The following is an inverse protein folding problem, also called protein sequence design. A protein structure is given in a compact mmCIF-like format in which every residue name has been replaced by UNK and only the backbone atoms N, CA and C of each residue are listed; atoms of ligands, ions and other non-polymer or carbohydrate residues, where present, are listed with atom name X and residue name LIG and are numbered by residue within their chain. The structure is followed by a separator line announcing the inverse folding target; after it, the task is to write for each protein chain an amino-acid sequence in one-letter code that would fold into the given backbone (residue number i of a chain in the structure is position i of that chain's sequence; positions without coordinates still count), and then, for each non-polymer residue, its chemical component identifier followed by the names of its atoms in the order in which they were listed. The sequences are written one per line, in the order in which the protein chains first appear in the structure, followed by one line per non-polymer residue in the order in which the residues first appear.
data_IF_748485499385
#
_entry.id   IF_748485499385
#
_cell.length_a   1.000
_cell.length_b   1.000
_cell.length_c   1.000
_cell.angle_alpha   90.00
_cell.angle_beta   90.00
_cell.angle_gamma   90.00
#
_symmetry.space_group_name_H-M   'P 1'
#
loop_
_entity.id
_entity.type
_entity.pdbx_description
1 polymer ?
#
# COMPACT_ATOMS: atom_id res chain seq x y z
N UNK A 1 7.21 -14.83 16.20
CA UNK A 1 6.84 -16.58 15.32
C UNK A 1 5.80 -17.42 16.35
N UNK A 2 6.18 -17.17 17.58
CA UNK A 2 5.59 -18.33 18.43
C UNK A 2 4.20 -18.07 18.61
N UNK A 3 3.62 -16.74 18.68
CA UNK A 3 2.92 -16.36 19.52
C UNK A 3 1.85 -16.45 17.81
N UNK A 4 1.83 -16.37 16.78
CA UNK A 4 1.74 -16.71 15.46
C UNK A 4 1.36 -18.36 14.96
N UNK A 5 2.12 -18.61 15.66
CA UNK A 5 2.07 -20.29 15.82
C UNK A 5 1.08 -21.00 16.72
N UNK A 6 1.31 -20.39 17.66
CA UNK A 6 -0.07 -20.59 18.69
C UNK A 6 -1.44 -20.10 18.23
N UNK A 7 -1.74 -19.03 17.95
CA UNK A 7 -2.93 -18.37 17.03
C UNK A 7 -3.35 -19.39 16.12
N UNK A 8 -2.53 -20.23 15.28
CA UNK A 8 -2.77 -20.85 13.92
C UNK A 8 -3.44 -22.12 14.73
N UNK A 9 -1.95 -22.81 16.06
CA UNK A 9 -3.68 -24.11 16.45
C UNK A 9 -3.97 -23.28 16.84
N UNK A 10 -4.32 -23.00 17.32
CA UNK A 10 -5.78 -22.43 18.51
C UNK A 10 -6.74 -22.53 17.08
N UNK A 11 -6.75 -21.90 15.95
CA UNK A 11 -7.39 -21.50 14.86
C UNK A 11 -7.85 -22.80 14.40
N UNK A 12 -6.96 -23.57 14.20
CA UNK A 12 -7.21 -25.01 13.68
C UNK A 12 -8.28 -25.97 14.04
N UNK A 13 -7.55 -26.13 15.59
CA UNK A 13 -8.58 -26.82 16.34
C UNK A 13 -10.44 -26.22 16.67
N UNK A 14 -10.02 -24.90 17.42
CA UNK A 14 -11.32 -24.11 17.53
C UNK A 14 -12.08 -24.11 15.90
N UNK A 15 -11.75 -23.76 14.80
CA UNK A 15 -12.50 -23.78 13.74
C UNK A 15 -12.42 -24.91 12.78
N UNK A 16 -11.32 -25.07 12.60
CA UNK A 16 -11.56 -26.53 11.34
C UNK A 16 -11.68 -27.89 11.58
N UNK A 17 -10.97 -28.00 13.21
CA UNK A 17 -11.35 -29.69 13.21
C UNK A 17 -12.64 -29.92 14.59
N UNK A 18 -13.12 -28.52 14.75
CA UNK A 18 -14.32 -28.63 15.68
C UNK A 18 -14.58 -29.16 16.84
N UNK A 19 -12.60 -29.07 17.81
CA UNK A 19 -12.58 -29.53 18.69
C UNK A 19 -11.79 -28.47 19.65
N UNK A 20 -12.40 -27.78 20.43
CA UNK A 20 -11.70 -26.78 21.38
C UNK A 20 -10.87 -27.17 22.17
N UNK A 21 -9.71 -27.13 22.04
CA UNK A 21 -8.90 -27.08 23.03
C UNK A 21 -9.15 -26.33 24.30
N UNK A 22 -9.13 -27.52 25.49
CA UNK A 22 -9.11 -27.10 26.59
C UNK A 22 -7.84 -25.84 27.05
N UNK A 23 -8.19 -24.92 28.20
CA UNK A 23 -7.02 -23.55 28.35
C UNK A 23 -6.11 -24.57 28.48
N UNK A 24 -4.97 -24.10 27.17
CA UNK A 24 -3.39 -24.33 27.59
C UNK A 24 -2.65 -24.01 28.72
N UNK A 25 -2.88 -24.14 29.33
CA UNK A 25 -2.37 -23.60 31.01
C UNK A 25 -0.35 -23.57 30.67
N UNK A 26 0.12 -22.69 31.10
CA UNK A 26 1.54 -22.73 31.15
C UNK A 26 2.17 -22.37 29.84
N UNK A 27 1.09 -21.78 28.93
CA UNK A 27 1.75 -21.37 27.23
C UNK A 27 2.22 -19.45 27.64
N UNK A 28 3.38 -19.63 27.90
CA UNK A 28 4.49 -17.88 28.08
C UNK A 28 4.05 -17.45 26.76
N UNK A 29 3.05 -16.32 26.62
CA UNK A 29 3.05 -15.41 25.46
C UNK A 29 4.27 -14.52 25.27
N UNK A 30 4.97 -14.81 24.41
CA UNK A 30 6.43 -13.99 24.05
C UNK A 30 5.56 -12.64 24.04
N UNK A 31 6.46 -11.72 25.26
CA UNK A 31 5.98 -10.14 24.78
C UNK A 31 6.80 -9.87 24.19
N UNK A 32 6.25 -9.20 23.23
CA UNK A 32 6.60 -8.60 21.60
C UNK A 32 7.51 -6.61 22.31
N UNK A 33 8.91 -6.91 22.61
CA UNK A 33 9.47 -5.73 22.94
C UNK A 33 9.23 -4.22 22.45
N UNK A 34 8.78 -3.97 22.99
CA UNK A 34 7.63 -2.49 22.41
C UNK A 34 9.33 -1.70 22.16
N UNK A 35 9.77 -1.55 21.08
CA UNK A 35 10.31 -0.45 20.37
C UNK A 35 9.87 1.13 20.49
N UNK A 36 10.29 1.61 20.56
CA UNK A 36 9.96 3.34 20.77
C UNK A 36 10.34 3.67 18.99
N UNK A 37 9.22 4.15 18.38
CA UNK A 37 8.83 4.66 17.13
C UNK A 37 10.24 5.32 16.75
N UNK A 38 10.85 5.15 15.43
CA UNK A 38 11.53 5.89 14.77
C UNK A 38 11.12 7.47 14.67
N UNK A 39 11.42 8.35 14.37
CA UNK A 39 11.10 9.63 14.05
C UNK A 39 12.08 10.10 13.17
N UNK A 40 11.97 10.67 12.05
CA UNK A 40 12.91 11.65 11.29
C UNK A 40 12.42 13.34 11.08
N UNK A 41 13.04 13.69 11.34
CA UNK A 41 13.30 15.02 11.72
C UNK A 41 12.91 15.69 9.64
N UNK A 42 12.34 16.40 9.50
CA UNK A 42 11.96 17.56 8.34
C UNK A 42 13.09 17.22 7.25
N UNK A 43 14.41 17.66 7.70
CA UNK A 43 15.89 17.59 7.21
C UNK A 43 16.43 16.40 6.72
N UNK A 44 16.01 15.26 7.48
CA UNK A 44 16.69 14.06 7.37
C UNK A 44 15.13 13.29 6.59
N UNK A 45 14.03 13.66 6.38
CA UNK A 45 12.92 13.63 5.22
C UNK A 45 13.45 13.63 4.01
N UNK A 46 13.77 15.06 4.17
CA UNK A 46 14.43 16.00 2.67
C UNK A 46 15.15 14.99 1.96
N UNK A 47 16.61 15.01 2.98
CA UNK A 47 17.87 14.19 1.98
C UNK A 47 17.31 12.44 1.77
N UNK A 48 16.45 11.86 2.53
CA UNK A 48 15.72 10.60 1.88
C UNK A 48 15.20 10.60 0.48
N UNK A 49 14.06 11.75 0.88
CA UNK A 49 13.54 12.14 -0.46
C UNK A 49 13.95 12.58 -1.71
N UNK A 50 15.24 13.58 -1.75
CA UNK A 50 16.09 13.39 -2.47
C UNK A 50 17.16 12.25 -3.46
N UNK A 51 16.44 11.11 -2.53
CA UNK A 51 17.44 9.84 -3.57
C UNK A 51 16.72 9.21 -3.97
N UNK A 52 14.92 9.68 -4.21
CA UNK A 52 13.94 8.80 -4.99
C UNK A 52 13.87 9.41 -5.63
N UNK A 53 13.05 8.83 -6.88
CA UNK A 53 12.77 9.40 -8.34
C UNK A 53 10.97 8.16 -8.85
N UNK A 54 10.82 9.21 -9.70
CA UNK A 54 9.27 8.74 -10.42
C UNK A 54 8.78 8.28 -9.66
N UNK A 55 7.84 6.66 -9.61
CA UNK A 55 6.63 6.24 -9.06
C UNK A 55 7.22 5.89 -7.26
N UNK A 56 8.63 5.71 -7.13
CA UNK A 56 8.86 5.36 -5.66
C UNK A 56 8.96 7.05 -4.87
N UNK A 57 9.13 8.02 -5.27
CA UNK A 57 9.27 9.14 -4.72
C UNK A 57 7.49 9.72 -4.76
N UNK A 58 6.94 9.60 -5.73
CA UNK A 58 4.84 9.79 -5.52
C UNK A 58 4.78 9.32 -4.54
N UNK A 59 4.95 7.91 -4.36
CA UNK A 59 4.68 6.63 -3.35
C UNK A 59 5.43 7.43 -1.85
N UNK A 60 7.05 7.29 -1.80
CA UNK A 60 7.11 7.59 -0.36
C UNK A 60 6.38 9.60 0.02
N UNK A 61 6.40 10.33 -0.99
CA UNK A 61 5.79 11.75 -0.52
C UNK A 61 4.13 11.23 -0.16
N UNK A 62 3.58 10.39 -0.37
CA UNK A 62 2.16 10.03 0.21
C UNK A 62 2.09 9.29 0.95
N UNK A 63 3.19 8.56 1.82
CA UNK A 63 3.52 8.43 2.64
C UNK A 63 3.76 8.86 3.78
N UNK A 64 4.76 10.05 3.45
CA UNK A 64 4.74 11.06 4.28
C UNK A 64 3.59 12.09 4.55
N UNK A 65 3.52 12.76 3.54
CA UNK A 65 2.63 14.38 3.77
C UNK A 65 1.11 13.55 3.77
N UNK A 66 0.65 12.41 3.24
CA UNK A 66 -0.94 11.86 3.43
C UNK A 66 -0.97 11.32 5.02
N UNK A 67 0.20 10.71 5.42
CA UNK A 67 0.70 9.51 6.36
C UNK A 67 -0.75 8.38 6.09
N UNK A 68 0.02 7.87 4.52
CA UNK A 68 -0.75 6.68 4.22
C UNK A 68 0.19 5.65 4.69
N UNK A 69 -0.29 4.58 4.84
CA UNK A 69 -0.04 3.11 4.76
C UNK A 69 0.65 2.78 3.99
N UNK A 70 1.97 1.72 3.49
CA UNK A 70 2.55 1.30 2.31
C UNK A 70 1.31 0.70 1.56
N UNK A 71 1.04 -0.30 1.84
CA UNK A 71 -0.48 -1.06 1.17
C UNK A 71 -1.56 -0.33 1.07
N UNK A 72 -1.85 0.85 1.61
CA UNK A 72 -2.78 2.11 1.56
C UNK A 72 -2.65 2.66 0.26
N UNK A 73 -1.12 2.89 0.27
CA UNK A 73 -0.97 3.83 -1.18
C UNK A 73 -0.88 3.03 -2.32
N UNK A 74 -0.09 2.08 -2.18
CA UNK A 74 0.32 1.05 -3.42
C UNK A 74 -1.72 0.47 -3.48
N UNK A 75 -2.52 0.62 -2.82
CA UNK A 75 -3.85 -0.06 -3.36
C UNK A 75 -4.62 1.06 -4.28
N UNK A 76 -3.84 2.75 -3.90
CA UNK A 76 -5.17 3.48 -4.08
C UNK A 76 -5.81 2.99 -5.69
N UNK A 77 -7.17 3.36 -5.64
CA UNK A 77 -7.53 3.31 -7.23
C UNK A 77 -7.63 5.26 -7.26
N UNK A 78 -7.41 4.74 -8.76
CA UNK A 78 -7.75 6.28 -9.39
C UNK A 78 -9.04 6.84 -9.10
N UNK A 79 -10.31 6.15 -8.65
CA UNK A 79 -11.08 7.03 -7.84
C UNK A 79 -11.02 7.76 -6.74
N UNK A 80 -10.04 7.30 -6.47
CA UNK A 80 -9.77 7.59 -4.61
C UNK A 80 -9.26 8.39 -4.60
N UNK A 81 -8.62 9.59 -5.81
CA UNK A 81 -8.03 10.60 -5.55
C UNK A 81 -8.55 12.02 -5.84
N UNK A 82 -8.96 12.47 -5.01
CA UNK A 82 -9.80 13.63 -5.11
C UNK A 82 -8.66 15.18 -5.54
N UNK A 83 -8.48 15.25 -6.32
CA UNK A 83 -7.46 16.70 -6.91
C UNK A 83 -8.22 17.92 -6.53
N UNK A 84 -9.42 18.21 -6.68
CA UNK A 84 -9.77 19.88 -6.24
C UNK A 84 -9.99 19.95 -4.98
N UNK A 85 -10.39 19.27 -3.95
CA UNK A 85 -9.91 19.32 -2.85
C UNK A 85 -8.88 18.45 -2.15
N UNK A 86 -7.68 17.86 -2.81
CA UNK A 86 -6.73 17.90 -2.38
C UNK A 86 -6.60 16.42 -1.05
N UNK A 87 -7.86 15.50 -1.53
CA UNK A 87 -8.01 14.57 -0.53
C UNK A 87 -7.65 13.52 -1.06
N UNK A 88 -7.18 12.48 -0.14
CA UNK A 88 -7.14 11.30 -0.58
C UNK A 88 -8.45 10.17 0.06
N UNK A 89 -9.12 9.44 -0.28
CA UNK A 89 -9.73 8.59 0.44
C UNK A 89 -9.36 6.65 0.31
N UNK A 90 -8.95 6.53 1.78
CA UNK A 90 -8.45 5.12 1.75
C UNK A 90 -9.36 4.46 2.10
N UNK A 91 -9.56 3.46 0.98
CA UNK A 91 -10.54 2.52 1.20
C UNK A 91 -10.28 0.84 2.04
N UNK A 92 -11.02 0.33 3.05
CA UNK A 92 -10.76 -0.79 3.79
C UNK A 92 -9.76 -0.90 4.55
N UNK A 93 -9.42 0.31 5.32
CA UNK A 93 -8.88 0.71 6.62
C UNK A 93 -9.00 -0.20 7.99
N UNK A 94 -8.42 0.20 8.76
CA UNK A 94 -8.48 -0.99 10.24
C UNK A 94 -9.87 -0.43 10.52
N UNK A 95 -10.25 -2.13 10.68
CA UNK A 95 -11.66 -2.49 10.81
C UNK A 95 -12.83 -2.51 9.61
N UNK A 96 -12.61 -2.67 8.63
CA UNK A 96 -13.14 -2.33 7.17
C UNK A 96 -13.63 -0.96 7.03
N UNK A 97 -13.11 0.10 8.00
CA UNK A 97 -13.35 1.80 7.76
C UNK A 97 -13.07 2.61 6.78
N UNK A 98 -13.82 3.08 5.71
CA UNK A 98 -13.07 3.99 4.92
C UNK A 98 -12.80 5.16 5.87
N UNK A 99 -11.70 6.27 5.30
CA UNK A 99 -11.16 7.45 5.79
C UNK A 99 -10.70 8.38 4.59
N UNK A 100 -11.06 9.76 5.16
CA UNK A 100 -10.28 10.79 4.08
C UNK A 100 -9.00 11.46 4.58
N UNK A 101 -8.00 11.28 4.00
CA UNK A 101 -6.92 11.86 4.02
C UNK A 101 -6.13 13.04 3.54
N UNK A 102 -5.27 14.05 4.19
CA UNK A 102 -4.74 14.99 2.93
C UNK A 102 -3.84 14.85 1.59
N UNK A 103 -3.92 14.49 0.22
CA UNK A 103 -3.31 15.15 -0.46
C UNK A 103 -2.14 16.18 -0.54
N UNK A 104 -0.68 15.66 -0.17
CA UNK A 104 0.41 16.76 -0.32
C UNK A 104 0.33 17.66 -1.34
N UNK A 105 0.09 18.94 -1.70
CA UNK A 105 0.45 19.89 -2.94
C UNK A 105 1.25 19.68 -3.72
N UNK A 106 2.49 19.35 -2.98
CA UNK A 106 4.07 19.06 -3.93
C UNK A 106 3.14 17.89 -4.85
N UNK A 107 2.72 16.54 -4.35
CA UNK A 107 2.14 15.65 -5.14
C UNK A 107 1.46 15.86 -6.16
N UNK A 108 0.69 16.97 -6.33
CA UNK A 108 -0.42 17.00 -6.75
C UNK A 108 -0.06 17.18 -8.58
N UNK A 109 0.59 18.03 -9.20
CA UNK A 109 0.90 18.16 -10.72
C UNK A 109 1.90 16.98 -10.78
N UNK A 110 2.99 16.36 -10.15
CA UNK A 110 3.82 15.17 -10.04
C UNK A 110 2.79 13.73 -10.55
N UNK A 111 1.71 14.02 -9.70
CA UNK A 111 1.00 12.58 -9.42
C UNK A 111 -0.13 12.86 -10.85
N UNK A 112 -0.78 13.69 -11.26
CA UNK A 112 -1.71 14.17 -12.65
C UNK A 112 -0.51 13.33 -13.58
N UNK A 113 0.53 14.05 -13.82
CA UNK A 113 1.22 13.32 -14.89
C UNK A 113 1.65 12.12 -15.00
N UNK A 114 2.01 11.40 -13.69
CA UNK A 114 1.93 9.94 -13.87
C UNK A 114 0.31 9.18 -14.12
N UNK A 115 -0.77 9.79 -13.39
CA UNK A 115 -1.80 9.39 -13.92
C UNK A 115 -2.10 8.90 -15.57
N UNK A 116 -1.48 10.58 -16.12
CA UNK A 116 -1.79 10.70 -17.68
C UNK A 116 -0.96 9.76 -18.14
N UNK A 117 0.25 8.66 -18.21
CA UNK A 117 1.01 7.81 -18.37
C UNK A 117 0.50 6.49 -17.89
N UNK A 118 0.15 6.34 -17.07
CA UNK A 118 -1.01 4.90 -16.50
C UNK A 118 -2.09 5.31 -17.15
N UNK A 119 -2.43 5.92 -17.52
CA UNK A 119 -4.45 6.09 -18.45
C UNK A 119 -3.79 5.49 -19.87
N UNK A 120 -2.67 6.30 -20.88
CA UNK A 120 -2.07 5.44 -21.75
C UNK A 120 -2.14 3.85 -22.22
N UNK A 121 -1.43 3.78 -20.90
CA UNK A 121 -0.51 2.19 -20.90
C UNK A 121 -1.99 1.59 -20.69
N UNK A 122 -2.91 1.41 -19.82
CA UNK A 122 -4.26 1.00 -19.48
C UNK A 122 -5.19 1.45 -20.79
N UNK A 123 -5.49 2.36 -21.48
CA UNK A 123 -5.79 2.51 -22.87
C UNK A 123 -5.19 1.29 -23.61
N UNK A 124 -3.97 1.33 -24.24
CA UNK A 124 -3.06 0.41 -24.63
C UNK A 124 -3.65 -1.18 -24.31
N UNK A 125 -3.64 -1.39 -22.71
CA UNK A 125 -3.83 -2.90 -22.31
C UNK A 125 -5.30 -3.03 -22.90
N UNK A 126 -6.44 -2.32 -22.74
CA UNK A 126 -7.77 -2.56 -23.02
C UNK A 126 -7.86 -2.23 -24.33
N UNK A 127 -6.75 -2.01 -25.17
CA UNK A 127 -7.09 -2.11 -26.93
C UNK A 127 -6.89 -3.34 -27.31
N UNK A 128 -5.84 -4.36 -26.46
CA UNK A 128 -5.16 -5.29 -27.09
C UNK A 128 -6.03 -6.27 -25.98
N UNK A 129 -6.95 -6.24 -25.65
CA UNK A 129 -8.10 -6.99 -24.62
C UNK A 129 -7.69 -7.57 -23.40
N UNK A 130 -6.51 -7.05 -22.85
CA UNK A 130 -5.87 -7.13 -21.56
C UNK A 130 -6.50 -6.86 -20.26
N UNK A 131 -6.72 -5.35 -20.26
CA UNK A 131 -6.51 -4.33 -19.38
C UNK A 131 -7.75 -4.32 -18.07
N UNK A 132 -7.83 -5.48 -17.31
CA UNK A 132 -8.49 -6.01 -16.30
C UNK A 132 -7.90 -5.72 -14.93
N UNK A 133 -8.80 -5.36 -14.21
CA UNK A 133 -8.06 -5.11 -12.48
C UNK A 133 -9.16 -6.33 -11.39
N UNK A 134 -8.47 -6.88 -11.06
CA UNK A 134 -9.03 -7.17 -9.44
C UNK A 134 -9.60 -6.26 -8.69
N UNK A 135 -11.20 -6.83 -8.97
CA UNK A 135 -12.07 -6.07 -8.31
C UNK A 135 -12.53 -6.33 -6.72
N UNK A 136 -12.49 -5.49 -5.55
CA UNK A 136 -12.84 -5.81 -4.22
C UNK A 136 -14.26 -6.54 -4.35
N UNK A 137 -14.17 -8.12 -3.25
CA UNK A 137 -14.76 -8.49 -2.74
C UNK A 137 -16.46 -9.08 -3.62
N UNK A 138 -17.17 -9.16 -4.10
CA UNK A 138 -18.22 -9.19 -4.76
C UNK A 138 -18.64 -8.52 -5.66
N UNK A 139 -17.83 -6.99 -5.89
CA UNK A 139 -18.28 -6.28 -6.87
C UNK A 139 -18.07 -7.10 -8.06
N UNK A 140 -17.25 -7.70 -9.21
CA UNK A 140 -16.92 -8.51 -10.21
C UNK A 140 -18.20 -8.87 -10.42
N UNK A 141 -19.20 -9.51 -9.49
CA UNK A 141 -20.43 -10.31 -9.86
C UNK A 141 -21.18 -9.20 -10.04
N UNK A 142 -21.35 -8.14 -9.46
CA UNK A 142 -22.36 -7.38 -9.62
C UNK A 142 -22.25 -5.96 -10.72
N UNK A 143 -20.88 -5.96 -10.96
CA UNK A 143 -20.20 -4.92 -11.65
C UNK A 143 -19.38 -5.57 -13.00
N UNK A 144 -19.62 -6.50 -13.87
CA UNK A 144 -18.40 -7.42 -14.50
C UNK A 144 -17.83 -6.38 -15.71
N UNK A 145 -17.90 -5.12 -16.16
CA UNK A 145 -17.18 -4.39 -16.84
C UNK A 145 -16.33 -3.23 -15.97
N UNK A 146 -16.71 -2.67 -14.20
CA UNK A 146 -16.12 -2.38 -13.58
C UNK A 146 -14.52 -2.15 -13.60
N UNK A 147 -13.83 -3.66 -13.83
CA UNK A 147 -12.47 -4.08 -13.63
C UNK A 147 -11.84 -3.29 -15.15
N UNK A 148 -12.54 -2.93 -16.11
CA UNK A 148 -11.65 -1.98 -17.40
C UNK A 148 -12.10 -0.22 -17.43
N UNK A 149 -13.10 -0.58 -16.36
CA UNK A 149 -12.97 1.23 -16.12
C UNK A 149 -11.69 2.06 -15.72
N UNK A 150 -10.96 3.18 -15.41
CA UNK A 150 -9.77 3.74 -15.51
C UNK A 150 -10.21 4.23 -13.79
N UNK A 151 -11.94 4.18 -13.19
CA UNK A 151 -11.73 4.36 -12.15
C UNK A 151 -11.38 3.39 -10.93
N UNK A 152 -11.25 3.04 -11.60
CA UNK A 152 -11.12 1.43 -10.70
C UNK A 152 -9.40 0.71 -11.41
N UNK A 153 -8.86 1.26 -11.94
CA UNK A 153 -7.25 1.16 -11.88
C UNK A 153 -6.48 1.40 -10.82
N UNK A 154 -5.40 0.67 -10.53
CA UNK A 154 -4.47 1.38 -9.38
C UNK A 154 -3.66 2.85 -9.53
N UNK A 155 -3.13 3.20 -8.76
CA UNK A 155 -2.93 4.72 -9.19
C UNK A 155 -0.87 3.87 -9.18
N UNK A 156 -0.66 3.23 -8.77
CA UNK A 156 0.60 2.80 -9.38
C UNK A 156 0.51 1.32 -9.61
N UNK A 157 0.58 1.33 -11.10
CA UNK A 157 0.61 -0.42 -11.46
C UNK A 157 1.90 -1.21 -11.36
N UNK A 158 1.99 -2.45 -12.09
CA UNK A 158 3.12 -3.06 -12.26
C UNK A 158 3.75 -2.52 -13.66
N UNK A 159 4.83 -2.51 -14.15
CA UNK A 159 5.22 -2.65 -15.13
C UNK A 159 5.02 -3.68 -16.07
N UNK A 160 4.61 -4.67 -15.99
CA UNK A 160 4.83 -6.11 -16.68
C UNK A 160 3.25 -6.78 -16.15
N UNK A 161 2.91 -7.16 -17.29
CA UNK A 161 1.26 -7.56 -16.70
C UNK A 161 1.57 -8.94 -16.10
N UNK A 162 0.20 -9.17 -14.97
CA UNK A 162 -0.27 -10.64 -15.12
C UNK A 162 -0.52 -11.38 -15.79
N UNK A 163 -0.54 -12.81 -15.65
CA UNK A 163 -1.34 -13.60 -16.75
C UNK A 163 -1.67 -15.05 -15.95
N UNK A 164 -3.38 -15.18 -15.89
CA UNK A 164 -3.50 -16.29 -14.99
C UNK A 164 -3.67 -18.02 -16.35
N UNK A 165 -2.81 -18.80 -15.40
CA UNK A 165 -2.47 -19.85 -16.50
C UNK A 165 -3.87 -20.61 -16.57
N UNK A 166 -4.70 -20.23 -16.16
CA UNK A 166 -6.07 -21.20 -16.09
C UNK A 166 -6.84 -20.63 -17.61
N UNK A 167 -7.35 -19.04 -16.93
CA UNK A 167 -8.34 -18.01 -17.98
C UNK A 167 -7.84 -17.46 -19.55
N UNK A 168 -6.00 -17.27 -18.94
CA UNK A 168 -5.74 -16.34 -19.63
C UNK A 168 -5.88 -15.47 -19.66
N UNK A 169 -6.23 -14.25 -18.80
CA UNK A 169 -7.16 -13.04 -18.45
C UNK A 169 -5.31 -12.45 -17.93
N UNK A 170 -5.07 -11.67 -18.16
CA UNK A 170 -4.26 -10.61 -18.58
C UNK A 170 -4.81 -9.28 -17.17
N UNK A 171 -3.57 -8.80 -16.96
CA UNK A 171 -4.17 -7.16 -16.20
C UNK A 171 -2.75 -7.32 -15.16
N UNK A 172 -2.78 -5.77 -14.70
CA UNK A 172 -1.79 -5.47 -13.97
C UNK A 172 -2.64 -5.06 -12.24
N UNK A 173 -1.57 -5.66 -11.38
CA UNK A 173 -1.64 -5.05 -10.07
C UNK A 173 -0.57 -4.22 -9.71
N UNK A 174 -1.25 -3.40 -8.23
CA UNK A 174 -0.15 -2.55 -8.02
C UNK A 174 1.27 -3.35 -8.23
N UNK A 175 2.35 -1.97 -8.01
CA UNK A 175 3.53 -2.77 -7.93
C UNK A 175 3.49 -3.22 -6.44
N UNK A 176 5.35 -4.33 -6.33
CA UNK A 176 5.12 -4.77 -4.99
C UNK A 176 5.41 -4.48 -3.72
N UNK A 177 5.31 -4.18 -2.73
CA UNK A 177 5.87 -3.37 -1.71
C UNK A 177 7.71 -3.50 -1.60
N UNK A 178 8.07 -4.76 -2.09
CA UNK A 178 9.53 -4.62 -1.64
C UNK A 178 9.83 -3.68 -2.52
N UNK A 179 9.87 -3.42 -3.76
CA UNK A 179 10.67 -2.45 -4.60
C UNK A 179 10.72 -1.36 -3.98
N UNK A 180 9.41 -1.09 -3.72
CA UNK A 180 9.13 0.48 -2.88
C UNK A 180 10.33 0.25 -1.54
N UNK A 181 10.24 -0.92 -0.81
CA UNK A 181 11.22 -1.00 0.77
C UNK A 181 12.38 -1.05 0.54
N UNK A 182 12.70 -1.30 -0.66
CA UNK A 182 14.22 -1.50 -1.88
C UNK A 182 14.45 0.39 -1.69
N UNK A 183 14.31 0.58 -2.31
CA UNK A 183 14.36 1.99 -3.15
C UNK A 183 14.21 2.98 -1.90
N UNK A 184 13.61 2.49 -0.71
CA UNK A 184 13.59 3.97 0.61
C UNK A 184 14.97 3.24 1.20
N UNK A 185 15.07 1.80 1.69
CA UNK A 185 16.50 1.36 2.19
C UNK A 185 17.81 2.18 1.34
N UNK A 186 17.81 2.16 -0.11
CA UNK A 186 19.07 2.61 -0.45
C UNK A 186 19.15 3.78 -0.70
N UNK A 187 17.80 4.59 -0.26
CA UNK A 187 18.08 5.85 -0.27
C UNK A 187 18.22 6.48 0.88
N UNK A 188 17.94 6.08 2.00
CA UNK A 188 18.30 6.21 3.80
C UNK A 188 19.77 6.22 3.41
N UNK A 189 20.23 4.68 2.65
CA UNK A 189 21.92 4.38 3.05
C UNK A 189 22.65 5.64 1.87
N UNK A 190 21.86 6.45 1.29
CA UNK A 190 22.38 7.29 0.50
C UNK A 190 22.95 8.57 1.41
N UNK A 191 21.55 8.83 1.70
CA UNK A 191 21.34 10.00 2.87
C UNK A 191 22.03 9.95 3.95
N UNK A 192 22.61 9.17 4.19
CA UNK A 192 23.58 8.57 5.14
C UNK A 192 23.06 8.79 6.71
N UNK A 193 21.45 8.41 6.76
CA UNK A 193 21.21 8.15 7.97
C UNK A 193 21.41 6.71 8.12
N UNK A 194 21.91 6.49 10.05
CA UNK A 194 22.26 5.33 11.02
C UNK A 194 20.79 4.88 11.53
N UNK A 195 19.92 5.58 11.68
CA UNK A 195 18.70 4.96 12.02
C UNK A 195 18.07 4.11 10.89
N UNK A 196 17.08 3.29 11.56
CA UNK A 196 16.89 2.01 10.73
C UNK A 196 15.24 2.88 10.36
N UNK A 197 15.32 3.41 8.82
CA UNK A 197 14.15 3.99 8.38
C UNK A 197 13.81 2.90 7.60
N UNK A 198 11.76 2.48 7.45
CA UNK A 198 11.22 2.52 6.97
C UNK A 198 10.03 2.80 6.56
N UNK A 199 9.24 1.89 5.46
CA UNK A 199 7.68 2.88 4.75
C UNK A 199 7.39 3.44 6.16
N UNK A 200 6.82 2.71 7.22
CA UNK A 200 6.42 2.80 8.42
C UNK A 200 6.74 4.02 9.25
N UNK A 201 8.20 4.51 9.12
CA UNK A 201 8.78 5.71 9.45
C UNK A 201 8.30 6.84 8.97
N UNK A 202 8.32 7.29 7.87
CA UNK A 202 7.21 7.92 7.50
C UNK A 202 6.15 8.22 8.12
N UNK A 203 5.32 7.17 7.93
CA UNK A 203 3.85 7.93 7.93
C UNK A 203 3.87 8.02 10.24
N UNK A 204 4.81 7.90 10.98
CA UNK A 204 5.34 8.28 11.82
C UNK A 204 5.69 9.09 11.98
N UNK A 205 6.53 9.75 11.05
CA UNK A 205 7.06 11.50 11.51
C UNK A 205 6.06 12.08 11.15
N UNK A 206 5.27 11.56 9.45
CA UNK A 206 4.05 12.48 9.56
C UNK A 206 3.19 12.84 10.81
N UNK A 207 2.48 11.99 11.61
CA UNK A 207 2.13 12.17 12.88
C UNK A 207 2.13 12.66 13.71
N UNK A 208 3.81 12.46 14.00
CA UNK A 208 4.61 13.61 15.01
C UNK A 208 4.77 14.79 14.71
N UNK A 209 4.67 15.09 13.45
CA UNK A 209 4.65 16.67 12.39
C UNK A 209 3.63 17.56 12.67
N UNK A 210 2.63 16.78 12.76
CA UNK A 210 1.36 17.50 13.18
C UNK A 210 0.71 17.61 14.47
N UNK A 211 1.60 16.93 15.05
CA UNK A 211 0.89 17.43 17.08
C UNK A 211 2.02 18.80 17.34
#
# INVERSE_FOLDING_TARGET
TQNQAFSAILFLYEHVLERPLDRIEGVVRARRPMRLPVVLTVDEVSRVIAHLSGDKWLIAMLLYGGGLRLLEALRLRVKDLGFERGEITVREGKGDKDRLTTMPRVVTHPLQEHLRRVQSIHQQDVADGYGRVELPHALARKYPNANREWAWQFVFPQERRWVNAKTGEQGRHHVHESLVQKAIKAAVRKAGLTKRVTSHTFRHSFATHLL
#
